data_IF_199584741859
#
_entry.id   IF_199584741859
#
_cell.length_a   1.000
_cell.length_b   1.000
_cell.length_c   1.000
_cell.angle_alpha   90.00
_cell.angle_beta   90.00
_cell.angle_gamma   90.00
#
_symmetry.space_group_name_H-M   'P 1'
#
loop_
_entity.id
_entity.type
_entity.pdbx_description
1 polymer ?
#
# COMPACT_ATOMS: atom_id res chain seq x y z
N UNK A 1 -3.30 -8.35 -9.69
CA UNK A 1 -4.09 -8.32 -8.01
C UNK A 1 -3.61 -8.19 -6.96
N UNK A 2 -2.24 -7.40 -6.96
CA UNK A 2 -1.72 -7.14 -5.49
C UNK A 2 -2.28 -5.39 -5.10
N UNK A 3 -2.57 -5.00 -6.00
CA UNK A 3 -3.00 -3.72 -5.98
C UNK A 3 -4.47 -3.60 -5.57
N UNK A 4 -5.58 -4.51 -5.68
CA UNK A 4 -6.75 -4.46 -4.95
C UNK A 4 -6.24 -5.16 -3.30
N UNK A 5 -5.62 -5.63 -2.92
CA UNK A 5 -5.44 -5.89 -1.61
C UNK A 5 -4.54 -4.41 -0.90
N UNK A 6 -3.76 -3.59 -1.61
CA UNK A 6 -3.19 -2.59 -1.13
C UNK A 6 -4.55 -1.59 -1.01
N UNK A 7 -5.53 -1.29 -1.93
CA UNK A 7 -6.28 -0.42 -1.62
C UNK A 7 -7.28 -1.20 -0.62
N UNK A 8 -7.93 -2.09 -0.43
CA UNK A 8 -8.73 -2.70 0.19
C UNK A 8 -8.19 -2.13 1.84
N UNK A 9 -6.75 -2.64 1.78
CA UNK A 9 -6.25 -2.42 3.58
C UNK A 9 -6.33 -0.75 3.45
N UNK A 10 -6.39 0.02 2.51
CA UNK A 10 -6.42 1.50 2.87
C UNK A 10 -7.59 1.94 3.28
N UNK A 11 -8.99 1.28 2.55
CA UNK A 11 -10.42 1.51 3.33
C UNK A 11 -10.46 1.25 4.51
N UNK A 12 -10.08 -0.16 4.94
CA UNK A 12 -10.05 -1.06 6.42
C UNK A 12 -9.78 0.63 7.15
N UNK A 13 -8.23 1.38 7.08
CA UNK A 13 -7.78 2.58 7.46
C UNK A 13 -8.40 3.63 7.52
N UNK A 14 -9.09 3.85 6.62
CA UNK A 14 -9.91 4.85 6.58
C UNK A 14 -11.13 4.91 7.36
N UNK A 15 -11.30 3.86 7.33
CA UNK A 15 -12.89 3.41 7.95
C UNK A 15 -12.96 3.39 9.74
N UNK A 16 -11.54 2.98 10.37
CA UNK A 16 -11.18 2.72 11.84
C UNK A 16 -10.78 3.86 12.14
N UNK A 17 -10.50 4.78 11.17
CA UNK A 17 -9.52 6.05 11.68
C UNK A 17 -10.33 7.33 12.23
N UNK A 18 -9.95 8.09 13.41
CA UNK A 18 -10.12 9.07 14.12
C UNK A 18 -9.55 9.87 14.10
N UNK A 19 -9.65 11.08 13.56
CA UNK A 19 -8.84 12.52 13.37
C UNK A 19 -8.30 12.96 14.78
N UNK A 20 -7.45 13.61 15.48
CA UNK A 20 -7.34 13.39 16.96
C UNK A 20 -6.77 14.89 16.96
N UNK A 21 -6.39 15.43 15.78
CA UNK A 21 -5.82 16.70 15.38
C UNK A 21 -5.55 17.09 13.95
N UNK A 22 -5.18 17.91 13.62
CA UNK A 22 -5.19 18.98 12.52
C UNK A 22 -4.50 18.33 11.46
N UNK A 23 -3.33 17.85 12.02
CA UNK A 23 -1.86 16.84 11.05
C UNK A 23 -2.64 15.54 10.86
N UNK A 24 -3.31 14.74 12.06
CA UNK A 24 -4.20 13.50 11.69
C UNK A 24 -5.01 14.31 10.37
N UNK A 25 -5.68 15.05 10.10
CA UNK A 25 -6.93 15.32 9.48
C UNK A 25 -6.06 15.20 7.93
N UNK A 26 -4.92 15.88 8.36
CA UNK A 26 -4.21 15.65 6.47
C UNK A 26 -3.50 14.57 6.67
N UNK A 27 -2.67 14.26 6.88
CA UNK A 27 -2.28 12.68 6.77
C UNK A 27 -3.67 11.61 6.19
N UNK A 28 -4.54 12.06 7.21
CA UNK A 28 -6.03 10.95 6.55
C UNK A 28 -6.53 11.22 5.15
N UNK A 29 -6.63 12.53 4.92
CA UNK A 29 -6.95 13.63 3.51
C UNK A 29 -6.07 12.68 2.55
N UNK A 30 -5.05 12.34 2.80
CA UNK A 30 -3.87 12.26 1.74
C UNK A 30 -3.97 10.73 1.72
N UNK A 31 -4.46 10.12 2.39
CA UNK A 31 -4.55 8.23 2.09
C UNK A 31 -5.91 7.96 1.96
N UNK A 32 -7.01 8.96 1.99
CA UNK A 32 -7.71 8.74 1.25
C UNK A 32 -7.71 9.17 -0.40
N UNK A 33 -7.01 9.95 -0.49
CA UNK A 33 -6.96 10.61 -1.80
C UNK A 33 -6.02 9.14 -2.43
N UNK A 34 -5.07 8.58 -1.80
CA UNK A 34 -4.30 7.42 -2.60
C UNK A 34 -5.00 6.29 -2.37
N UNK A 35 -6.32 6.07 -1.61
CA UNK A 35 -6.67 5.13 -1.93
C UNK A 35 -7.76 5.27 -3.07
N UNK A 36 -8.00 6.38 -3.30
CA UNK A 36 -9.19 6.91 -4.31
C UNK A 36 -8.37 6.37 -5.46
N UNK A 37 -6.87 7.32 -6.01
CA UNK A 37 -5.87 7.14 -7.08
C UNK A 37 -6.06 5.30 -6.94
N UNK A 38 -5.67 4.81 -5.99
CA UNK A 38 -5.49 3.20 -6.25
C UNK A 38 -7.00 2.51 -7.00
N UNK A 39 -8.07 3.02 -6.65
CA UNK A 39 -9.19 2.16 -6.85
C UNK A 39 -9.47 2.93 -8.60
N UNK A 40 -9.34 3.83 -8.61
CA UNK A 40 -9.40 4.96 -10.08
C UNK A 40 -8.72 3.92 -10.59
N UNK A 41 -7.26 4.20 -10.52
CA UNK A 41 -6.36 3.72 -11.75
C UNK A 41 -6.38 2.02 -12.05
N UNK A 42 -6.55 1.45 -10.93
CA UNK A 42 -6.93 -0.22 -10.63
C UNK A 42 -8.04 -0.41 -11.58
N UNK A 43 -9.19 0.39 -11.58
CA UNK A 43 -10.21 0.12 -12.48
C UNK A 43 -10.05 0.62 -14.23
N UNK A 44 -9.03 1.61 -14.22
CA UNK A 44 -8.64 1.70 -15.48
C UNK A 44 -7.59 0.64 -16.01
N UNK A 45 -6.70 0.44 -15.53
CA UNK A 45 -5.81 -0.78 -15.72
C UNK A 45 -7.16 -2.26 -15.84
N UNK A 46 -7.33 -2.68 -15.00
CA UNK A 46 -8.75 -3.48 -15.19
C UNK A 46 -9.44 -3.34 -16.57
N UNK A 47 -9.54 -2.27 -16.88
CA UNK A 47 -10.92 -2.39 -18.28
C UNK A 47 -9.50 -2.67 -19.66
N UNK A 48 -8.24 -1.50 -19.53
CA UNK A 48 -7.68 -1.80 -20.34
C UNK A 48 -7.15 -3.40 -20.76
N UNK A 49 -6.89 -4.20 -19.32
CA UNK A 49 -6.65 -5.52 -19.73
C UNK A 49 -7.86 -6.40 -20.37
N UNK A 50 -8.61 -6.28 -20.24
CA UNK A 50 -9.83 -6.57 -20.49
C UNK A 50 -10.45 -6.88 -22.37
N UNK A 51 -9.57 -5.82 -22.34
CA UNK A 51 -9.60 -5.48 -23.95
C UNK A 51 -8.15 -5.80 -24.45
N UNK A 52 -7.39 -6.37 -24.18
CA UNK A 52 -6.36 -6.51 -24.45
C UNK A 52 -5.20 -6.15 -24.88
N UNK A 53 -5.27 -4.86 -23.99
CA UNK A 53 -4.45 -3.35 -23.60
C UNK A 53 -3.51 -3.42 -22.27
N UNK A 54 -2.68 -4.40 -22.94
CA UNK A 54 -1.47 -4.93 -21.47
C UNK A 54 -0.54 -3.54 -21.08
N UNK A 55 -1.02 -2.68 -20.40
CA UNK A 55 -0.07 -1.39 -20.00
C UNK A 55 1.05 -1.99 -18.46
N UNK A 56 2.37 -1.83 -18.89
CA UNK A 56 2.93 -2.93 -17.89
C UNK A 56 3.32 -1.52 -16.87
N UNK A 57 3.36 -0.23 -17.85
CA UNK A 57 3.46 1.30 -17.14
C UNK A 57 2.13 1.14 -16.20
N UNK A 58 0.93 1.21 -15.83
CA UNK A 58 0.00 1.07 -15.02
C UNK A 58 0.29 0.02 -14.12
N UNK A 59 0.79 -0.86 -14.04
CA UNK A 59 1.61 -1.77 -13.25
C UNK A 59 2.34 -1.33 -11.95
N UNK A 60 3.14 -0.65 -12.65
CA UNK A 60 4.51 -0.01 -12.35
C UNK A 60 3.85 1.16 -11.23
N UNK A 61 2.81 1.89 -11.89
CA UNK A 61 2.25 3.09 -10.59
C UNK A 61 1.86 2.34 -10.31
N UNK A 62 0.38 1.45 -10.17
CA UNK A 62 0.04 0.48 -9.34
C UNK A 62 0.48 0.34 -7.71
N UNK A 63 1.71 -0.33 -7.98
CA UNK A 63 3.14 -0.86 -7.25
C UNK A 63 3.40 0.06 -6.41
N UNK A 64 3.65 1.30 -7.06
CA UNK A 64 4.34 2.15 -5.76
C UNK A 64 3.55 2.89 -5.72
N UNK A 65 2.72 3.44 -5.34
CA UNK A 65 1.24 4.16 -4.90
C UNK A 65 1.20 3.02 -3.71
N UNK A 66 0.79 1.83 -4.19
CA UNK A 66 -0.36 0.88 -3.43
C UNK A 66 1.05 0.48 -2.37
N UNK A 67 2.37 0.35 -2.60
CA UNK A 67 2.96 0.19 -1.49
C UNK A 67 3.75 1.00 -0.67
N UNK A 68 3.50 1.91 -1.07
CA UNK A 68 4.17 3.09 -0.42
C UNK A 68 2.79 3.79 -0.18
N UNK A 69 2.06 4.37 -0.35
CA UNK A 69 0.63 4.45 0.69
C UNK A 69 0.35 3.29 1.93
N UNK A 70 0.56 2.16 1.19
CA UNK A 70 0.29 1.04 2.50
C UNK A 70 1.46 1.23 3.81
N UNK A 71 2.48 1.32 3.48
CA UNK A 71 3.69 1.78 4.42
C UNK A 71 3.29 2.72 5.53
N UNK A 72 2.55 4.11 4.67
CA UNK A 72 2.30 5.10 5.42
C UNK A 72 1.00 5.08 6.04
N UNK A 73 0.26 4.48 5.78
CA UNK A 73 -0.75 4.15 6.55
C UNK A 73 -0.97 3.10 7.27
N UNK A 74 0.06 1.83 7.77
CA UNK A 74 0.73 1.21 8.87
C UNK A 74 1.44 1.78 9.79
N UNK A 75 2.46 3.09 9.41
CA UNK A 75 3.20 3.65 10.23
C UNK A 75 2.30 4.53 10.97
N UNK A 76 1.68 5.27 10.37
CA UNK A 76 0.46 6.32 10.98
C UNK A 76 -0.41 5.44 11.99
N UNK A 77 -1.00 4.65 11.42
CA UNK A 77 -1.78 3.53 12.37
C UNK A 77 -1.29 3.10 13.58
N UNK A 78 0.23 2.54 13.42
CA UNK A 78 1.11 2.43 14.92
C UNK A 78 0.87 3.53 15.79
N UNK A 79 1.85 4.76 15.24
CA UNK A 79 2.11 6.42 15.59
C UNK A 79 0.57 6.65 16.65
N UNK A 80 -0.47 6.22 15.83
CA UNK A 80 -1.88 7.09 16.46
C UNK A 80 -2.17 5.32 17.72
N UNK A 81 -1.69 4.06 17.96
CA UNK A 81 -2.31 3.19 18.84
C UNK A 81 -0.95 3.41 20.00
N UNK A 82 0.11 4.27 19.79
CA UNK A 82 1.19 4.50 20.70
C UNK A 82 1.46 3.21 21.02
N UNK A 83 2.16 2.88 22.07
CA UNK A 83 2.89 1.88 22.82
C UNK A 83 2.23 0.60 22.52
N UNK A 84 0.90 0.63 23.00
CA UNK A 84 0.49 -0.55 23.11
C UNK A 84 -0.01 -1.57 21.78
N UNK A 85 0.27 -0.59 20.47
CA UNK A 85 0.37 -1.76 19.26
C UNK A 85 1.83 -2.32 18.87
N UNK A 86 2.52 -1.95 19.68
CA UNK A 86 3.64 -2.83 20.28
C UNK A 86 3.44 -4.04 20.54
N UNK A 87 2.63 -4.07 21.46
CA UNK A 87 2.48 -5.57 21.79
C UNK A 87 1.76 -6.42 21.14
N UNK A 88 2.98 -7.45 20.43
CA UNK A 88 2.77 -8.49 19.70
C UNK A 88 1.43 -9.59 20.34
N UNK A 89 0.21 -9.59 19.25
CA UNK A 89 -0.88 -10.59 19.97
C UNK A 89 0.47 -12.05 20.28
N UNK A 90 -0.40 -12.32 21.19
CA UNK A 90 0.37 -13.52 21.21
C UNK A 90 0.20 -14.43 20.39
N UNK A 91 0.72 -15.00 19.94
CA UNK A 91 0.82 -16.13 19.07
C UNK A 91 0.61 -17.77 19.66
N UNK A 92 -0.52 -18.10 19.86
CA UNK A 92 -0.32 -19.30 20.18
C UNK A 92 -0.56 -20.17 19.08
N UNK A 93 0.56 -21.02 18.85
CA UNK A 93 1.14 -21.64 17.67
C UNK A 93 2.50 -21.66 17.29
N UNK A 94 2.79 -22.59 16.64
CA UNK A 94 4.31 -22.53 15.99
C UNK A 94 4.23 -20.82 14.75
N UNK A 95 4.90 -20.34 15.19
CA UNK A 95 5.18 -19.22 14.39
C UNK A 95 5.33 -19.38 12.71
N UNK A 96 4.46 -19.17 12.06
CA UNK A 96 4.15 -19.67 10.22
C UNK A 96 4.53 -17.98 9.99
N UNK A 97 5.59 -17.59 9.79
CA UNK A 97 5.97 -16.81 9.28
C UNK A 97 5.12 -16.30 7.74
N UNK A 98 4.80 -17.45 7.09
CA UNK A 98 3.89 -17.71 5.88
C UNK A 98 2.48 -17.77 5.72
N UNK A 99 1.93 -18.22 7.42
CA UNK A 99 0.53 -17.80 7.20
C UNK A 99 0.15 -16.04 6.90
N UNK A 100 -0.22 -15.86 5.42
CA UNK A 100 -0.42 -14.65 4.74
C UNK A 100 -2.05 -14.07 5.01
N UNK A 101 -2.37 -14.68 6.62
CA UNK A 101 -3.62 -14.24 6.91
C UNK A 101 -3.48 -12.08 7.03
N UNK A 102 -3.56 -11.79 6.00
CA UNK A 102 -3.08 -9.97 5.98
C UNK A 102 -4.36 -9.44 6.47
N UNK A 103 -4.90 -10.01 6.96
CA UNK A 103 -6.50 -9.60 6.87
C UNK A 103 -6.90 -9.73 8.29
N UNK A 104 -6.32 -10.29 9.18
CA UNK A 104 -6.37 -10.43 10.67
C UNK A 104 -5.63 -10.17 10.94
N UNK A 105 -4.06 -9.45 10.60
CA UNK A 105 -3.06 -8.85 11.26
C UNK A 105 -2.94 -7.36 11.78
N UNK A 106 -2.47 -7.68 13.22
CA UNK A 106 -2.01 -6.22 13.74
C UNK A 106 -1.90 -5.23 13.33
N UNK A 107 -1.86 -3.99 12.98
CA UNK A 107 -0.81 -2.47 12.77
C UNK A 107 0.59 -2.86 12.60
N UNK A 108 1.21 -3.45 13.45
CA UNK A 108 2.68 -3.54 14.41
C UNK A 108 3.09 -4.64 12.87
N UNK A 109 2.10 -6.25 12.81
CA UNK A 109 2.64 -6.69 11.67
C UNK A 109 2.54 -6.40 10.04
N UNK A 110 1.33 -5.42 10.23
CA UNK A 110 1.43 -5.08 8.62
C UNK A 110 2.44 -3.56 8.48
N UNK A 111 2.57 -2.79 9.41
CA UNK A 111 3.87 -2.63 9.30
C UNK A 111 5.15 -2.73 8.90
N UNK A 112 5.99 -3.63 9.74
CA UNK A 112 6.75 -5.00 9.13
C UNK A 112 6.54 -5.67 7.79
N UNK A 113 5.66 -5.62 6.97
CA UNK A 113 5.53 -6.27 6.06
C UNK A 113 5.02 -5.30 5.00
N UNK A 114 4.92 -4.05 5.47
CA UNK A 114 4.63 -3.31 4.54
C UNK A 114 6.21 -2.64 3.76
N UNK A 115 7.75 -2.62 4.53
CA UNK A 115 8.88 -3.07 3.98
C UNK A 115 8.98 -3.60 2.76
N UNK A 116 8.51 -4.69 3.06
CA UNK A 116 8.42 -6.27 1.62
C UNK A 116 7.80 -5.08 0.31
N UNK A 117 6.63 -4.88 0.73
CA UNK A 117 5.76 -4.51 -0.35
C UNK A 117 6.51 -3.42 -1.08
N UNK A 118 7.75 -2.41 -0.51
CA UNK A 118 8.24 -1.65 -1.31
C UNK A 118 9.51 -2.38 -2.17
N UNK A 119 9.67 -3.87 -1.70
CA UNK A 119 10.80 -4.27 -2.33
C UNK A 119 10.41 -5.73 -3.36
N UNK A 120 9.49 -5.99 -3.10
CA UNK A 120 9.12 -7.56 -3.80
C UNK A 120 8.04 -6.44 -4.91
N UNK A 121 8.59 -7.46 -6.54
CA UNK A 121 8.35 -6.98 -7.52
C UNK A 121 8.61 -5.43 -8.52
N UNK A 122 9.78 -5.52 -7.65
CA UNK A 122 11.32 -4.29 -7.98
C UNK A 122 11.04 -3.03 -7.11
N UNK A 123 12.06 -2.96 -6.80
CA UNK A 123 11.80 -1.90 -5.57
C UNK A 123 11.38 -0.12 -6.00
N UNK A 124 11.34 0.40 -5.46
CA UNK A 124 9.96 1.86 -5.41
C UNK A 124 11.29 2.51 -6.42
N UNK A 125 12.88 2.96 -6.39
CA UNK A 125 13.66 3.11 -7.44
C UNK A 125 13.32 2.66 -8.61
N UNK A 126 13.18 1.33 -8.66
CA UNK A 126 13.05 0.51 -10.16
C UNK A 126 11.77 1.25 -10.59
N UNK A 127 10.46 0.69 -9.95
CA UNK A 127 9.47 1.50 -10.53
C UNK A 127 9.19 2.59 -10.70
N UNK A 128 10.21 3.86 -10.08
CA UNK A 128 10.33 5.15 -10.72
C UNK A 128 11.03 5.30 -11.86
N UNK A 129 12.00 4.18 -12.29
CA UNK A 129 12.55 4.45 -13.34
C UNK A 129 11.98 3.72 -14.85
N UNK A 130 11.17 2.72 -14.33
CA UNK A 130 10.33 2.24 -15.35
C UNK A 130 9.46 3.57 -15.47
N UNK A 131 8.45 3.79 -14.78
CA UNK A 131 7.52 5.13 -14.79
C UNK A 131 8.54 5.90 -15.90
N UNK A 132 9.70 6.17 -15.68
CA UNK A 132 10.42 7.61 -16.14
C UNK A 132 10.90 7.58 -17.61
N UNK A 133 11.00 6.32 -17.61
CA UNK A 133 11.85 5.89 -18.94
C UNK A 133 10.65 5.54 -20.27
N UNK A 134 9.50 4.50 -19.37
CA UNK A 134 8.32 3.87 -20.36
C UNK A 134 7.56 5.24 -20.55
N UNK A 135 6.72 5.86 -19.47
CA UNK A 135 5.39 6.37 -19.25
C UNK A 135 6.21 7.83 -19.78
N UNK A 136 7.27 8.78 -19.02
CA UNK A 136 7.41 10.04 -19.08
C UNK A 136 8.55 9.92 -20.56
N UNK A 137 9.05 8.94 -20.98
CA UNK A 137 10.17 9.05 -22.16
C UNK A 137 11.79 9.71 -21.76
N UNK A 138 11.85 9.39 -20.89
CA UNK A 138 13.03 10.16 -19.85
C UNK A 138 14.77 9.48 -20.50
N UNK A 139 15.50 9.80 -20.87
CA UNK A 139 16.66 9.36 -21.15
C UNK A 139 16.76 8.44 -19.86
N UNK A 140 17.73 7.01 -19.95
CA UNK A 140 18.32 6.15 -19.71
C UNK A 140 19.84 6.72 -19.45
N UNK A 141 19.73 6.88 -17.61
CA UNK A 141 21.32 7.59 -17.46
C UNK A 141 22.42 5.98 -17.52
#
# INVERSE_FOLDING_TARGET
>A
MLWLSYADRLQEFVEDFRCRDALDRDNYARLVMDNQALRLLGSIALSRAARGDEDVTAASVLKLLGSEASQMASEYALSAAGPAALAHPAVSGPYSAFHLDLYRSGWFERYLRSFGGTIAGGTSEIQRNIIAQRLLGLPRN
#
